data_IF_653724255051
#
_entry.id   IF_653724255051
#
_cell.length_a   1.000
_cell.length_b   1.000
_cell.length_c   1.000
_cell.angle_alpha   90.00
_cell.angle_beta   90.00
_cell.angle_gamma   90.00
#
_symmetry.space_group_name_H-M   'P 1'
#
loop_
_entity.id
_entity.type
_entity.pdbx_description
1 polymer ?
#
# COMPACT_ATOMS: atom_id res chain seq x y z
N UNK A 1 15.09 1.36 -4.02
CA UNK A 1 14.24 2.54 -4.36
C UNK A 1 13.19 2.16 -3.34
N UNK A 2 12.26 3.29 -2.70
CA UNK A 2 11.19 3.25 -2.05
C UNK A 2 10.34 1.62 -2.46
N UNK A 3 10.21 1.87 -3.44
CA UNK A 3 9.32 0.91 -4.04
C UNK A 3 10.10 -0.45 -3.59
N UNK A 4 11.43 -1.36 -3.90
CA UNK A 4 11.81 -1.71 -3.47
C UNK A 4 11.69 -2.26 -2.39
N UNK A 5 11.95 -1.16 -1.03
CA UNK A 5 11.76 -1.28 0.47
C UNK A 5 10.13 -1.81 0.75
N UNK A 6 9.36 -1.22 0.46
CA UNK A 6 8.06 -2.40 0.56
C UNK A 6 7.50 -3.23 -0.16
N UNK A 7 8.37 -3.46 -1.35
CA UNK A 7 8.13 -4.49 -1.80
C UNK A 7 8.58 -5.82 -1.00
N UNK A 8 9.69 -5.73 -0.63
CA UNK A 8 10.64 -6.51 0.68
C UNK A 8 9.81 -6.79 1.48
N UNK A 9 9.30 -5.84 2.32
CA UNK A 9 8.57 -5.34 3.55
C UNK A 9 7.16 -6.61 3.49
N UNK A 10 6.80 -6.37 2.31
CA UNK A 10 5.69 -7.01 1.55
C UNK A 10 6.04 -8.36 1.72
N UNK A 11 7.38 -8.85 1.09
CA UNK A 11 7.05 -10.30 1.10
C UNK A 11 7.58 -11.12 2.30
N UNK A 12 8.33 -10.03 3.45
CA UNK A 12 8.81 -10.50 4.85
C UNK A 12 7.42 -10.57 5.51
N UNK A 13 6.47 -9.79 5.62
CA UNK A 13 5.33 -9.82 6.15
C UNK A 13 4.17 -9.52 5.09
N UNK A 14 2.79 -10.32 4.40
CA UNK A 14 1.94 -10.15 3.74
C UNK A 14 0.72 -8.90 4.13
N UNK A 15 0.74 -8.83 5.54
CA UNK A 15 -0.32 -8.49 6.29
C UNK A 15 0.31 -7.14 6.93
N UNK A 16 1.34 -6.60 6.40
CA UNK A 16 1.92 -5.34 6.73
C UNK A 16 1.29 -3.83 6.24
N UNK A 17 -0.08 -3.73 6.68
CA UNK A 17 -0.79 -2.82 6.83
C UNK A 17 -0.38 -1.11 5.56
N UNK A 18 0.64 -0.51 6.76
CA UNK A 18 1.84 0.42 6.08
C UNK A 18 2.25 0.13 5.34
N UNK A 19 2.93 -1.08 4.85
CA UNK A 19 3.83 -1.21 3.65
C UNK A 19 3.19 -1.09 2.55
N UNK A 20 2.12 -1.19 2.48
CA UNK A 20 1.12 -1.15 1.07
C UNK A 20 0.39 0.11 0.89
N UNK A 21 -0.37 1.01 2.02
CA UNK A 21 -0.19 2.51 2.04
C UNK A 21 0.85 3.02 1.89
N UNK A 22 1.96 3.09 2.06
CA UNK A 22 3.28 4.03 1.66
C UNK A 22 3.58 3.56 -0.02
N UNK A 23 3.81 2.08 0.22
CA UNK A 23 3.50 1.70 -1.47
C UNK A 23 2.60 2.65 -2.37
N UNK A 24 1.53 2.73 -2.18
CA UNK A 24 0.29 3.45 -2.83
C UNK A 24 0.83 4.80 -2.75
N UNK A 25 1.15 5.39 -1.69
CA UNK A 25 1.97 6.68 -1.81
C UNK A 25 2.64 7.17 -2.90
N UNK A 26 4.24 6.38 -2.65
CA UNK A 26 4.87 6.38 -3.87
C UNK A 26 4.62 6.48 -4.94
N UNK A 27 3.22 5.45 -5.68
CA UNK A 27 2.80 5.13 -6.86
C UNK A 27 2.36 6.46 -7.55
N UNK A 28 1.82 6.97 -6.62
CA UNK A 28 0.74 8.14 -6.69
C UNK A 28 2.25 9.42 -6.99
N UNK A 29 3.13 9.67 -6.39
CA UNK A 29 4.19 10.74 -6.51
C UNK A 29 4.57 10.13 -7.87
N UNK A 30 4.63 8.75 -8.27
CA UNK A 30 5.52 8.17 -9.71
C UNK A 30 3.91 8.36 -11.17
N UNK A 31 2.89 9.08 -10.31
CA UNK A 31 1.79 9.12 -11.59
C UNK A 31 1.74 7.49 -11.85
N UNK A 32 1.55 6.94 -11.36
CA UNK A 32 1.09 5.49 -11.14
C UNK A 32 -0.01 4.81 -10.75
N UNK A 33 -1.24 5.85 -11.33
CA UNK A 33 -1.96 5.46 -10.09
C UNK A 33 -3.00 4.23 -10.79
N UNK A 34 -3.14 3.39 -11.31
CA UNK A 34 -3.65 2.36 -11.16
C UNK A 34 -2.75 0.55 -10.32
N UNK A 35 -1.61 1.15 -10.32
CA UNK A 35 -0.77 0.05 -9.46
C UNK A 35 -1.09 1.09 -7.84
N UNK A 36 -1.13 2.30 -7.27
CA UNK A 36 -1.58 2.51 -6.07
C UNK A 36 -3.10 2.16 -5.54
N UNK A 37 -3.60 2.53 -6.78
CA UNK A 37 -5.00 2.00 -6.20
C UNK A 37 -5.13 0.40 -5.79
N UNK A 38 -4.64 -0.48 -6.70
CA UNK A 38 -4.41 -1.63 -6.24
C UNK A 38 -3.42 -1.98 -4.99
N UNK A 39 -2.52 -0.86 -4.63
CA UNK A 39 -1.66 -1.35 -3.49
C UNK A 39 -2.99 -0.84 -2.41
N UNK A 40 -3.83 0.13 -2.41
CA UNK A 40 -4.24 0.58 -1.11
C UNK A 40 -5.43 -0.30 -1.42
N UNK A 41 -5.90 -0.79 -1.82
CA UNK A 41 -6.80 -2.24 -2.06
C UNK A 41 -6.17 -3.10 -1.47
N UNK A 42 -5.34 -3.45 -1.58
CA UNK A 42 -4.83 -4.39 -0.68
C UNK A 42 -3.85 -4.00 0.46
N UNK A 43 -3.92 -2.56 1.10
CA UNK A 43 -3.74 -2.43 1.96
C UNK A 43 -5.34 -2.45 3.13
N UNK A 44 -6.35 -1.98 2.52
CA UNK A 44 -8.14 -2.56 3.01
C UNK A 44 -8.21 -3.68 3.57
N UNK A 45 -7.70 -4.68 2.21
CA UNK A 45 -8.21 -6.36 2.26
C UNK A 45 -7.15 -6.90 3.88
N UNK A 46 -5.99 -6.11 3.76
CA UNK A 46 -5.38 -6.58 5.23
C UNK A 46 -5.98 -6.44 6.38
N UNK A 47 -5.58 -4.80 5.92
CA UNK A 47 -6.62 -4.48 7.76
C UNK A 47 -8.05 -3.45 7.45
N UNK A 48 -9.11 -4.27 7.20
CA UNK A 48 -10.69 -3.41 7.11
C UNK A 48 -10.91 -2.88 8.01
N UNK A 49 -10.08 -2.71 9.40
CA UNK A 49 -10.67 -2.07 10.63
C UNK A 49 -10.00 -0.30 10.51
N UNK A 50 -9.20 -0.50 9.35
CA UNK A 50 -7.64 0.88 9.40
C UNK A 50 -8.76 2.11 9.87
N UNK A 51 -8.85 2.92 10.13
CA UNK A 51 -10.01 4.29 9.80
C UNK A 51 -9.64 5.02 8.78
N UNK A 52 -8.51 5.01 8.10
CA UNK A 52 -8.36 5.48 7.04
C UNK A 52 -8.25 4.51 5.77
N UNK A 53 -8.82 3.07 5.75
CA UNK A 53 -9.72 2.43 4.84
C UNK A 53 -10.76 3.48 3.96
N UNK A 54 -11.45 4.08 4.82
CA UNK A 54 -12.63 4.47 4.14
C UNK A 54 -12.95 6.02 4.10
N UNK A 55 -11.82 6.45 4.50
CA UNK A 55 -11.48 8.54 4.31
C UNK A 55 -10.74 8.86 2.49
N UNK A 56 -12.26 8.56 2.29
CA UNK A 56 -11.79 9.12 0.93
C UNK A 56 -12.02 10.56 1.13
#
# INVERSE_FOLDING_TARGET
MALEAYNKAIGLNPNHFQAYLNKGAVLIQLGKYDLALEAYNKAIEVDPSHPYAYNN
#
